data_IF_353104476907
#
_entry.id   IF_353104476907
#
_cell.length_a   1.000
_cell.length_b   1.000
_cell.length_c   1.000
_cell.angle_alpha   90.00
_cell.angle_beta   90.00
_cell.angle_gamma   90.00
#
_symmetry.space_group_name_H-M   'P 1'
#
loop_
_entity.id
_entity.type
_entity.pdbx_description
1 polymer ?
#
# COMPACT_ATOMS: atom_id res chain seq x y z
N UNK A 1 2.84 -2.83 -49.70
CA UNK A 1 2.51 -1.88 -50.91
C UNK A 1 1.42 -2.45 -51.57
N UNK A 2 1.87 -3.33 -52.31
CA UNK A 2 0.91 -4.39 -53.57
C UNK A 2 -0.16 -5.43 -53.02
N UNK A 3 -0.10 -5.58 -52.01
CA UNK A 3 -1.63 -6.32 -51.53
C UNK A 3 -2.48 -5.22 -51.30
N UNK A 4 -1.95 -4.26 -50.63
CA UNK A 4 -3.29 -2.76 -50.31
C UNK A 4 -3.31 -2.17 -51.88
N UNK A 5 -2.53 -2.20 -52.73
CA UNK A 5 -3.51 -1.59 -53.64
C UNK A 5 -4.57 -3.16 -54.87
N UNK A 6 -3.45 -4.00 -54.47
CA UNK A 6 -4.57 -5.10 -54.79
C UNK A 6 -6.31 -5.39 -54.13
N UNK A 7 -6.35 -4.81 -53.33
CA UNK A 7 -7.29 -5.23 -52.49
C UNK A 7 -8.13 -4.03 -52.74
N UNK A 8 -7.62 -2.53 -53.45
CA UNK A 8 -8.76 -1.66 -53.64
C UNK A 8 -9.80 -1.34 -51.99
N UNK A 9 -8.84 -1.52 -51.04
CA UNK A 9 -9.24 -1.17 -50.25
C UNK A 9 -9.03 0.53 -49.37
N UNK A 10 -7.90 0.92 -49.50
CA UNK A 10 -7.00 2.26 -48.91
C UNK A 10 -7.66 3.23 -49.36
N UNK A 11 -7.34 4.82 -48.79
CA UNK A 11 -7.93 6.05 -49.24
C UNK A 11 -6.71 5.88 -50.63
N UNK A 12 -7.13 6.25 -51.63
CA UNK A 12 -6.18 6.76 -52.97
C UNK A 12 -5.89 7.97 -53.34
N UNK A 13 -6.07 9.15 -52.05
CA UNK A 13 -5.47 9.73 -51.45
C UNK A 13 -4.23 10.11 -50.80
N UNK A 14 -4.78 9.02 -50.18
CA UNK A 14 -3.56 8.88 -48.60
C UNK A 14 -2.32 8.20 -49.35
N UNK A 15 -2.62 7.05 -50.51
CA UNK A 15 -1.78 5.91 -51.04
C UNK A 15 -0.94 6.97 -52.13
N UNK A 16 -1.51 7.88 -52.66
CA UNK A 16 -0.98 8.58 -53.72
C UNK A 16 0.17 9.85 -52.90
N UNK A 17 -0.58 10.08 -52.42
CA UNK A 17 0.30 11.09 -51.55
C UNK A 17 1.60 10.68 -50.49
N UNK A 18 1.26 9.70 -50.06
CA UNK A 18 2.47 8.69 -49.35
C UNK A 18 3.04 8.14 -50.13
N UNK A 19 2.81 7.59 -51.47
CA UNK A 19 4.13 7.09 -52.57
C UNK A 19 4.95 7.78 -52.84
N UNK A 20 4.53 9.18 -53.01
CA UNK A 20 5.20 10.80 -53.42
C UNK A 20 6.15 10.93 -52.31
N UNK A 21 5.62 10.60 -51.04
CA UNK A 21 6.60 10.95 -49.95
C UNK A 21 7.70 10.28 -50.00
N UNK A 22 7.25 8.65 -49.99
CA UNK A 22 8.19 7.59 -49.94
C UNK A 22 9.42 7.54 -50.94
N UNK A 23 9.24 7.79 -52.53
CA UNK A 23 9.74 8.51 -53.16
C UNK A 23 10.63 9.59 -52.77
N UNK A 24 10.32 10.59 -52.24
CA UNK A 24 11.27 11.63 -52.08
C UNK A 24 12.42 11.41 -50.85
N UNK A 25 11.95 10.29 -49.88
CA UNK A 25 12.89 9.87 -48.73
C UNK A 25 13.42 8.84 -49.40
N UNK A 26 13.52 8.18 -50.18
CA UNK A 26 14.42 6.66 -51.25
C UNK A 26 15.75 7.16 -51.02
N UNK A 27 16.38 8.36 -51.18
CA UNK A 27 18.28 8.77 -51.19
C UNK A 27 18.37 8.77 -49.71
N UNK A 28 17.54 9.45 -49.08
CA UNK A 28 18.14 9.24 -47.37
C UNK A 28 17.71 7.87 -46.70
N UNK A 29 17.10 7.05 -46.92
CA UNK A 29 16.62 5.89 -47.12
C UNK A 29 18.09 4.85 -47.24
N UNK A 30 18.56 5.05 -48.55
CA UNK A 30 19.62 4.04 -48.96
C UNK A 30 20.78 4.91 -48.10
N UNK A 31 20.87 5.81 -47.88
CA UNK A 31 22.33 6.70 -47.03
C UNK A 31 21.80 5.73 -45.45
N UNK A 32 21.13 4.87 -44.95
CA UNK A 32 21.02 5.24 -44.01
C UNK A 32 20.55 6.12 -42.97
N UNK A 33 19.90 7.28 -43.05
CA UNK A 33 20.05 8.74 -42.21
C UNK A 33 18.12 8.47 -42.44
N UNK A 34 17.45 7.86 -42.71
CA UNK A 34 16.06 7.18 -42.51
C UNK A 34 15.71 5.66 -42.45
N UNK A 35 15.09 5.40 -41.50
CA UNK A 35 14.12 3.95 -41.59
C UNK A 35 13.10 4.19 -41.36
N UNK A 36 12.30 3.26 -42.57
CA UNK A 36 10.71 3.08 -42.24
C UNK A 36 10.50 1.97 -41.66
N UNK A 37 9.45 2.05 -40.50
CA UNK A 37 9.69 0.88 -39.32
C UNK A 37 8.10 0.32 -39.19
N UNK A 38 7.91 -0.88 -39.45
CA UNK A 38 6.35 -1.20 -38.93
C UNK A 38 6.12 -1.29 -36.91
N UNK A 39 5.22 -0.80 -36.85
CA UNK A 39 4.78 -0.50 -35.64
C UNK A 39 4.05 -1.38 -34.55
N UNK A 40 4.01 -2.09 -33.27
CA UNK A 40 2.52 -2.44 -33.08
C UNK A 40 2.48 -3.64 -33.50
N UNK A 41 1.06 -4.56 -32.43
CA UNK A 41 0.75 -5.82 -32.82
C UNK A 41 -0.03 -6.57 -33.97
N UNK A 42 -0.49 -5.47 -34.70
CA UNK A 42 -1.21 -5.84 -35.74
C UNK A 42 -0.71 -5.86 -37.12
N UNK A 43 0.85 -5.78 -37.15
CA UNK A 43 1.65 -6.19 -38.21
C UNK A 43 1.22 -7.63 -38.37
N UNK A 44 1.45 -7.89 -40.08
CA UNK A 44 0.99 -9.48 -40.58
C UNK A 44 2.79 -10.52 -39.73
N UNK A 45 2.82 -11.32 -39.87
CA UNK A 45 3.64 -12.26 -39.70
C UNK A 45 5.01 -12.28 -39.91
N UNK A 46 4.29 -11.55 -41.27
CA UNK A 46 6.00 -11.63 -42.48
C UNK A 46 6.97 -10.40 -41.82
N UNK A 47 6.15 -9.05 -41.32
CA UNK A 47 6.59 -7.77 -40.19
C UNK A 47 7.64 -8.65 -39.48
N UNK A 48 7.38 -10.17 -38.88
CA UNK A 48 7.94 -10.17 -37.66
C UNK A 48 8.67 -11.48 -37.59
N UNK A 49 9.40 -11.73 -39.06
CA UNK A 49 9.50 -13.39 -39.63
C UNK A 49 10.93 -12.10 -40.22
N UNK A 50 12.55 -13.15 -39.92
CA UNK A 50 13.29 -12.97 -40.48
C UNK A 50 12.95 -13.80 -41.70
N UNK A 51 13.36 -13.00 -43.11
CA UNK A 51 13.15 -13.79 -44.20
C UNK A 51 14.30 -14.65 -44.13
N UNK A 52 13.83 -15.88 -44.94
CA UNK A 52 14.76 -17.51 -45.15
C UNK A 52 15.57 -18.21 -44.04
N UNK A 53 14.83 -17.35 -42.36
CA UNK A 53 15.57 -18.39 -41.58
C UNK A 53 14.01 -18.61 -40.89
N UNK A 54 12.52 -18.02 -41.33
CA UNK A 54 11.63 -18.64 -40.78
C UNK A 54 10.40 -18.43 -41.87
N UNK A 55 9.38 -19.76 -41.93
CA UNK A 55 8.34 -19.98 -42.50
C UNK A 55 6.80 -19.36 -41.92
N UNK A 56 5.95 -18.60 -42.61
CA UNK A 56 4.42 -18.44 -42.04
C UNK A 56 3.87 -19.90 -42.28
N UNK A 57 3.60 -20.08 -41.06
CA UNK A 57 2.08 -21.50 -41.13
C UNK A 57 1.00 -21.04 -40.95
N UNK A 58 0.20 -20.87 -41.87
CA UNK A 58 -1.33 -20.61 -42.17
C UNK A 58 -1.92 -22.05 -41.64
N UNK A 59 -2.88 -21.91 -40.59
CA UNK A 59 -3.94 -23.01 -40.04
C UNK A 59 -5.05 -22.84 -40.73
N UNK A 60 -5.79 -22.89 -41.49
CA UNK A 60 -7.62 -22.48 -41.96
C UNK A 60 -8.38 -23.04 -41.23
N UNK A 61 -9.84 -22.79 -40.65
CA UNK A 61 -10.75 -23.45 -40.29
C UNK A 61 -11.06 -24.93 -40.80
N UNK A 62 -10.94 -24.67 -41.98
CA UNK A 62 -10.96 -26.29 -42.48
C UNK A 62 -9.79 -26.33 -43.31
N UNK A 63 -9.29 -27.66 -43.44
CA UNK A 63 -8.48 -28.45 -44.30
C UNK A 63 -6.74 -28.08 -43.33
N UNK A 64 -6.17 -28.94 -44.59
CA UNK A 64 -4.46 -28.72 -44.09
C UNK A 64 -3.63 -27.59 -43.43
N UNK A 65 -3.02 -27.46 -42.75
CA UNK A 65 -2.38 -25.86 -42.09
C UNK A 65 -1.18 -26.22 -43.66
N UNK A 66 -0.74 -24.97 -44.14
CA UNK A 66 0.06 -24.81 -45.17
C UNK A 66 1.26 -23.53 -44.85
N UNK A 67 2.29 -23.60 -45.46
CA UNK A 67 3.15 -22.58 -45.56
C UNK A 67 3.10 -21.77 -46.13
N UNK A 68 3.51 -20.65 -45.62
CA UNK A 68 3.21 -19.61 -46.71
C UNK A 68 4.49 -17.96 -46.88
N UNK A 69 4.99 -17.39 -47.98
CA UNK A 69 5.40 -16.24 -47.44
C UNK A 69 4.79 -15.02 -46.82
N UNK A 70 3.93 -14.85 -47.12
CA UNK A 70 3.11 -13.41 -46.32
C UNK A 70 1.68 -14.23 -45.71
N UNK A 71 1.52 -13.05 -44.85
CA UNK A 71 -0.56 -13.35 -44.06
C UNK A 71 -1.21 -13.41 -45.21
N UNK A 72 -2.92 -14.38 -44.83
CA UNK A 72 -4.18 -13.35 -45.87
C UNK A 72 -4.38 -12.59 -45.24
N UNK A 73 -4.41 -12.16 -43.97
CA UNK A 73 -5.34 -11.09 -43.36
C UNK A 73 -4.53 -9.64 -43.31
N UNK A 74 -5.61 -8.45 -43.40
CA UNK A 74 -4.38 -7.30 -43.32
C UNK A 74 -5.50 -6.45 -42.67
N UNK A 75 -5.19 -5.73 -41.45
CA UNK A 75 -5.63 -4.52 -40.36
C UNK A 75 -5.47 -3.13 -40.89
N UNK A 76 -6.48 -2.98 -41.18
CA UNK A 76 -6.89 -1.21 -41.78
C UNK A 76 -7.53 -0.69 -40.63
N UNK A 77 -7.56 0.78 -40.28
CA UNK A 77 -7.85 2.02 -39.39
C UNK A 77 -8.98 2.13 -40.47
N UNK A 78 -10.38 2.10 -39.93
CA UNK A 78 -11.42 2.81 -40.50
C UNK A 78 -12.24 3.88 -39.57
N UNK A 79 -13.07 4.77 -40.12
CA UNK A 79 -13.98 5.67 -38.99
C UNK A 79 -14.73 4.72 -38.43
N UNK A 80 -15.21 5.12 -37.39
CA UNK A 80 -16.45 4.41 -37.02
C UNK A 80 -17.84 3.76 -37.44
N UNK A 81 -18.04 5.08 -38.44
CA UNK A 81 -19.51 5.61 -39.23
C UNK A 81 -19.02 4.96 -40.61
N UNK A 82 -17.84 4.65 -41.06
CA UNK A 82 -17.59 3.55 -42.35
C UNK A 82 -18.79 2.11 -42.20
N UNK A 83 -19.71 2.17 -42.91
CA UNK A 83 -20.30 0.72 -43.18
C UNK A 83 -19.46 0.12 -44.62
N UNK A 84 -18.39 0.52 -45.33
CA UNK A 84 -17.82 -0.08 -46.21
C UNK A 84 -16.98 0.48 -46.42
N UNK A 85 -16.19 -1.31 -46.74
CA UNK A 85 -14.37 -1.42 -46.75
C UNK A 85 -13.83 -1.05 -47.79
N UNK A 86 -14.27 0.79 -48.00
CA UNK A 86 -13.66 1.36 -48.85
C UNK A 86 -13.00 2.48 -48.50
N UNK A 87 -12.03 3.13 -48.51
CA UNK A 87 -11.22 4.43 -47.55
C UNK A 87 -10.42 4.22 -46.64
N UNK A 88 -10.11 2.59 -46.60
CA UNK A 88 -9.10 2.62 -44.86
C UNK A 88 -7.77 3.50 -45.16
N UNK A 89 -7.31 2.98 -43.98
CA UNK A 89 -6.14 3.75 -43.72
C UNK A 89 -4.94 2.43 -43.39
N UNK A 90 -4.26 2.12 -43.58
CA UNK A 90 -3.03 1.14 -43.01
C UNK A 90 -2.27 1.73 -41.75
N UNK A 91 -2.33 1.26 -40.96
CA UNK A 91 -1.97 2.13 -39.35
C UNK A 91 -1.00 1.17 -38.60
N UNK A 92 -0.02 2.37 -37.88
CA UNK A 92 0.92 1.18 -37.13
C UNK A 92 2.52 1.85 -38.33
N UNK A 93 2.75 2.68 -38.81
CA UNK A 93 3.78 2.73 -39.73
C UNK A 93 4.85 3.77 -38.92
N UNK A 94 5.81 4.07 -39.06
CA UNK A 94 6.71 5.00 -38.29
C UNK A 94 8.01 5.60 -39.05
N UNK A 95 8.38 7.10 -39.38
CA UNK A 95 9.05 6.78 -39.85
C UNK A 95 10.88 7.46 -38.99
N UNK A 96 11.71 7.07 -38.80
CA UNK A 96 12.83 7.31 -37.88
C UNK A 96 14.11 8.41 -38.93
N UNK A 97 14.11 9.53 -37.96
CA UNK A 97 15.45 9.81 -38.73
C UNK A 97 16.36 9.62 -37.68
N UNK A 98 17.48 9.53 -38.50
CA UNK A 98 18.89 8.69 -37.96
C UNK A 98 20.01 9.68 -37.97
N UNK A 99 20.39 10.59 -36.56
CA UNK A 99 21.01 11.91 -37.12
C UNK A 99 20.70 13.35 -37.56
N UNK A 100 19.58 13.46 -37.18
CA UNK A 100 18.90 14.77 -37.98
C UNK A 100 19.64 15.95 -38.23
N UNK A 101 20.08 16.23 -39.34
CA UNK A 101 21.37 17.38 -39.24
C UNK A 101 19.82 18.86 -39.72
N UNK A 102 18.50 19.00 -39.31
CA UNK A 102 17.73 19.94 -39.66
C UNK A 102 16.36 19.27 -39.72
N UNK A 103 15.47 20.36 -40.31
CA UNK A 103 14.19 19.84 -40.39
C UNK A 103 14.09 19.07 -41.84
N UNK A 104 13.74 18.00 -42.20
CA UNK A 104 13.45 17.71 -43.54
C UNK A 104 11.62 18.17 -44.30
N UNK A 105 12.15 18.74 -45.01
CA UNK A 105 10.79 19.75 -45.67
C UNK A 105 10.12 18.85 -46.30
N UNK A 106 10.24 17.64 -46.74
CA UNK A 106 9.37 16.93 -47.24
C UNK A 106 8.57 16.16 -46.40
N UNK A 107 8.93 15.86 -45.31
CA UNK A 107 8.47 15.08 -44.55
C UNK A 107 6.89 16.34 -43.72
N UNK A 108 7.63 17.78 -43.84
CA UNK A 108 7.10 18.74 -43.04
C UNK A 108 5.46 19.03 -43.87
N UNK A 109 5.90 19.67 -45.14
CA UNK A 109 5.19 19.61 -46.16
C UNK A 109 4.17 18.67 -46.48
N UNK A 110 4.58 17.26 -45.93
CA UNK A 110 3.83 16.38 -45.83
C UNK A 110 2.26 15.78 -44.69
N UNK A 111 3.44 16.27 -44.00
CA UNK A 111 2.58 16.52 -42.65
C UNK A 111 1.36 17.60 -42.63
N UNK A 112 1.79 18.47 -43.27
CA UNK A 112 1.42 20.31 -43.11
C UNK A 112 -0.24 19.74 -44.21
N UNK A 113 0.15 19.12 -45.02
CA UNK A 113 -0.43 18.36 -46.34
C UNK A 113 -1.67 17.77 -45.82
N UNK A 114 -1.43 16.71 -44.60
CA UNK A 114 -2.47 15.59 -44.64
C UNK A 114 -3.03 16.06 -43.28
N UNK A 115 -2.91 17.36 -42.85
CA UNK A 115 -2.99 18.12 -40.88
C UNK A 115 -3.99 17.56 -40.48
N UNK A 116 -5.36 17.51 -41.16
CA UNK A 116 -7.07 17.57 -40.79
C UNK A 116 -6.63 15.97 -40.05
N UNK A 117 -6.44 15.38 -39.63
CA UNK A 117 -5.65 14.16 -38.89
C UNK A 117 -5.47 14.05 -38.14
N UNK A 118 -3.95 15.14 -38.15
CA UNK A 118 -3.60 15.22 -36.99
C UNK A 118 -3.67 16.38 -36.36
N UNK A 119 -4.50 17.30 -36.62
CA UNK A 119 -5.01 18.52 -35.44
C UNK A 119 -6.03 17.50 -34.37
N UNK A 120 -6.90 16.60 -34.36
CA UNK A 120 -7.19 15.44 -33.81
C UNK A 120 -6.18 14.68 -32.95
N UNK A 121 -5.08 14.59 -33.24
CA UNK A 121 -3.88 13.68 -32.79
C UNK A 121 -3.81 14.67 -31.21
N UNK A 122 -3.35 16.24 -31.87
CA UNK A 122 -3.27 16.87 -31.09
C UNK A 122 -3.89 17.02 -30.06
N UNK A 123 -4.96 17.49 -29.88
CA UNK A 123 -6.20 17.51 -29.53
C UNK A 123 -6.07 16.48 -28.56
N UNK A 124 -5.94 15.19 -28.80
CA UNK A 124 -6.14 13.97 -27.94
C UNK A 124 -4.85 14.41 -26.74
N UNK A 125 -3.53 14.25 -27.77
CA UNK A 125 -2.56 14.84 -26.45
C UNK A 125 -2.72 15.74 -25.46
N UNK A 126 -3.10 16.88 -25.89
CA UNK A 126 -3.28 18.32 -25.37
C UNK A 126 -4.23 17.61 -23.61
N UNK A 127 -5.26 17.11 -24.18
CA UNK A 127 -6.14 16.18 -23.13
C UNK A 127 -5.73 15.55 -22.31
N UNK A 128 -4.51 14.57 -22.55
CA UNK A 128 -3.53 13.29 -21.86
C UNK A 128 -2.91 14.17 -21.16
N UNK A 129 -2.25 15.48 -21.71
CA UNK A 129 -1.26 16.09 -20.95
C UNK A 129 -1.92 16.43 -19.62
N UNK A 130 -3.30 17.30 -20.08
CA UNK A 130 -3.77 18.26 -18.48
C UNK A 130 -4.28 16.97 -17.47
N UNK A 131 -4.95 15.83 -18.37
CA UNK A 131 -4.80 15.15 -17.15
C UNK A 131 -4.26 14.50 -16.33
N UNK A 132 -3.22 14.23 -16.68
CA UNK A 132 -1.88 13.63 -16.26
C UNK A 132 -1.20 14.90 -15.50
N UNK A 133 -1.43 16.19 -15.59
CA UNK A 133 -0.85 17.15 -14.61
C UNK A 133 -2.14 17.11 -13.63
N UNK A 134 -2.97 17.21 -13.60
CA UNK A 134 -4.29 16.77 -12.62
C UNK A 134 -3.90 16.33 -12.06
N UNK A 135 -3.63 15.09 -12.06
CA UNK A 135 -3.58 13.49 -11.52
C UNK A 135 -2.48 13.86 -10.72
N UNK A 136 -1.00 14.31 -11.29
CA UNK A 136 0.19 14.69 -10.45
C UNK A 136 -0.40 15.90 -9.27
N UNK A 137 -0.76 16.51 -9.99
CA UNK A 137 -1.73 17.82 -8.82
C UNK A 137 -2.25 17.12 -7.42
N UNK A 138 -3.09 16.41 -8.02
CA UNK A 138 -3.98 15.74 -6.50
C UNK A 138 -3.61 14.54 -5.90
N UNK A 139 -2.38 13.98 -6.68
CA UNK A 139 -1.23 13.24 -5.81
C UNK A 139 -0.59 13.63 -5.03
N UNK A 140 0.27 14.82 -5.31
CA UNK A 140 0.87 15.82 -4.19
C UNK A 140 0.41 16.39 -3.48
N UNK A 141 -1.13 16.52 -3.38
CA UNK A 141 -1.98 17.25 -2.44
C UNK A 141 -2.47 16.00 -1.16
N UNK A 142 -2.30 15.03 -1.98
CA UNK A 142 -3.36 13.88 -1.10
C UNK A 142 -2.13 13.39 -0.35
N UNK A 143 -0.63 13.33 -0.75
CA UNK A 143 0.73 13.08 -0.05
C UNK A 143 0.69 13.90 1.08
N UNK A 144 0.83 15.57 0.88
CA UNK A 144 0.94 16.14 1.90
C UNK A 144 -0.22 16.31 2.69
N UNK A 145 -1.42 15.92 2.47
CA UNK A 145 -2.15 15.72 3.87
C UNK A 145 -2.07 14.60 4.53
N UNK A 146 -1.96 13.39 3.53
CA UNK A 146 -1.58 12.07 4.68
C UNK A 146 -0.13 12.68 5.74
N UNK A 147 0.58 13.16 5.24
CA UNK A 147 2.29 13.92 5.63
C UNK A 147 1.50 14.75 7.05
N UNK A 148 0.72 15.68 6.75
CA UNK A 148 -0.02 16.55 8.16
C UNK A 148 -0.19 15.43 8.87
N UNK A 149 -1.38 14.91 8.62
CA UNK A 149 -2.09 13.86 9.51
C UNK A 149 -1.31 13.07 10.34
N UNK A 150 -0.47 12.41 9.74
CA UNK A 150 0.57 11.50 10.48
C UNK A 150 1.80 12.56 11.36
N UNK A 151 2.50 13.45 10.71
CA UNK A 151 2.84 14.46 11.73
C UNK A 151 2.40 15.03 13.02
N UNK A 152 0.78 15.08 12.79
CA UNK A 152 -0.05 15.21 13.69
C UNK A 152 -0.36 14.29 14.39
N UNK A 153 -0.37 12.92 14.08
CA UNK A 153 -0.43 11.88 15.06
C UNK A 153 0.34 11.04 16.14
N UNK A 154 1.92 11.72 15.27
CA UNK A 154 3.06 11.18 16.31
C UNK A 154 3.30 12.44 17.28
N UNK A 155 2.78 14.08 17.04
CA UNK A 155 2.51 14.89 18.47
C UNK A 155 2.12 14.49 19.12
N UNK A 156 0.57 14.03 18.86
CA UNK A 156 -0.59 13.51 19.77
C UNK A 156 0.17 12.42 20.72
N UNK A 157 0.74 11.41 19.60
CA UNK A 157 1.49 9.83 21.02
C UNK A 157 2.14 10.34 21.64
N UNK A 158 2.88 11.45 21.32
CA UNK A 158 4.45 11.77 22.22
C UNK A 158 3.68 12.34 22.87
N UNK A 159 2.81 13.76 23.18
CA UNK A 159 2.39 14.06 24.01
C UNK A 159 1.46 13.05 25.25
N UNK A 160 0.70 11.94 24.25
CA UNK A 160 -0.26 11.02 25.05
C UNK A 160 1.49 10.35 26.14
N UNK A 161 2.17 9.71 25.89
CA UNK A 161 3.35 9.44 26.37
C UNK A 161 3.71 10.33 27.31
N UNK A 162 4.14 11.36 26.96
CA UNK A 162 4.90 12.43 28.38
C UNK A 162 3.93 12.26 28.80
N UNK A 163 2.24 12.75 28.71
CA UNK A 163 1.56 13.02 29.98
C UNK A 163 1.31 11.48 31.09
N UNK A 164 1.35 10.30 30.41
CA UNK A 164 1.53 9.16 31.02
C UNK A 164 2.47 9.08 32.16
N UNK A 165 3.99 9.41 31.26
CA UNK A 165 5.23 9.68 31.88
C UNK A 165 5.09 10.22 33.18
N UNK A 166 4.59 11.11 33.14
CA UNK A 166 4.13 12.31 34.28
C UNK A 166 3.39 12.30 35.37
N UNK A 167 2.18 11.24 35.03
CA UNK A 167 1.82 10.50 35.93
C UNK A 167 2.12 9.52 36.60
N UNK A 168 2.73 8.57 35.90
CA UNK A 168 3.49 7.84 36.62
C UNK A 168 4.37 7.98 37.68
N UNK A 169 5.46 8.93 37.46
CA UNK A 169 6.47 9.94 38.05
C UNK A 169 6.03 10.20 39.40
N UNK A 170 4.65 11.08 39.04
CA UNK A 170 4.02 11.95 40.35
C UNK A 170 3.11 10.42 41.59
N UNK A 171 3.16 9.63 41.12
CA UNK A 171 2.41 8.28 41.39
C UNK A 171 3.21 7.62 42.05
N UNK A 172 4.80 7.30 41.80
CA UNK A 172 5.55 6.77 41.99
C UNK A 172 6.47 8.10 43.46
N UNK A 173 6.64 9.15 42.99
CA UNK A 173 6.37 10.09 43.85
C UNK A 173 6.08 10.23 45.32
N UNK A 174 4.58 9.95 45.18
CA UNK A 174 3.87 10.04 45.92
C UNK A 174 3.43 8.97 47.05
N UNK A 175 3.95 7.55 45.91
CA UNK A 175 4.41 6.45 46.42
C UNK A 175 5.26 6.00 47.89
N UNK A 176 6.47 6.93 47.47
CA UNK A 176 7.70 6.95 47.78
C UNK A 176 7.86 7.77 49.33
N UNK A 177 6.89 8.86 48.50
CA UNK A 177 6.71 9.83 50.41
C UNK A 177 5.67 9.22 50.85
N UNK A 178 4.87 7.94 50.71
CA UNK A 178 4.26 7.26 52.07
C UNK A 178 4.90 6.43 53.52
N UNK A 179 4.49 6.64 54.08
CA UNK A 179 4.61 5.75 55.42
C UNK A 179 4.63 4.23 55.23
N UNK A 180 5.82 3.54 55.32
CA UNK A 180 5.67 2.42 55.59
C UNK A 180 4.46 1.16 55.69
N UNK A 181 3.83 1.53 56.85
CA UNK A 181 2.45 1.06 57.21
C UNK A 181 1.51 1.58 56.10
N UNK A 182 1.68 2.55 55.71
CA UNK A 182 0.30 2.93 54.87
C UNK A 182 0.67 2.35 52.92
N UNK A 183 2.41 2.31 53.23
CA UNK A 183 2.57 1.26 51.58
C UNK A 183 1.92 0.21 51.69
N UNK A 184 2.56 -0.68 52.72
CA UNK A 184 1.86 -1.73 52.96
C UNK A 184 0.50 -1.94 52.70
N UNK A 185 -0.37 -1.17 53.15
CA UNK A 185 -1.79 -1.42 52.83
C UNK A 185 -2.14 -0.94 51.74
N UNK A 186 -1.53 -0.20 50.84
CA UNK A 186 -1.93 -0.26 49.61
C UNK A 186 -1.39 -0.84 48.27
N UNK A 187 -0.31 -1.31 48.62
CA UNK A 187 0.23 -2.81 47.80
C UNK A 187 -0.82 -3.63 48.24
N UNK A 188 -1.35 -4.25 49.73
CA UNK A 188 -2.11 -5.48 49.58
C UNK A 188 -3.80 -5.27 48.91
N UNK A 189 -4.17 -3.99 48.73
CA UNK A 189 -5.16 -2.88 48.35
C UNK A 189 -5.21 -3.11 46.82
N UNK A 190 -3.95 -3.11 46.39
CA UNK A 190 -3.11 -3.26 44.57
C UNK A 190 -3.86 -4.70 44.21
N UNK A 191 -2.83 -5.83 45.51
CA UNK A 191 -3.06 -6.97 45.07
C UNK A 191 -4.32 -7.95 44.95
N UNK A 192 -5.69 -7.19 45.06
CA UNK A 192 -6.79 -7.60 45.63
C UNK A 192 -7.59 -6.56 44.24
N UNK A 193 -7.38 -5.66 43.59
CA UNK A 193 -7.89 -4.51 43.10
C UNK A 193 -8.83 -5.46 42.11
N UNK A 194 -8.08 -6.04 41.46
CA UNK A 194 -9.25 -6.80 40.44
C UNK A 194 -9.19 -8.70 40.41
N UNK A 195 -8.94 -8.91 41.81
CA UNK A 195 -8.63 -10.28 42.19
C UNK A 195 -10.30 -10.88 42.39
N UNK A 196 -10.67 -12.17 41.20
CA UNK A 196 -11.73 -12.65 41.33
C UNK A 196 -11.44 -14.09 42.17
N UNK A 197 -11.98 -14.76 43.23
CA UNK A 197 -11.59 -15.91 43.44
C UNK A 197 -12.20 -17.08 42.43
N UNK A 198 -11.98 -18.12 41.83
CA UNK A 198 -11.79 -18.59 41.53
C UNK A 198 -11.20 -20.32 42.14
N UNK A 199 -12.40 -21.19 42.14
CA UNK A 199 -12.45 -22.26 42.67
C UNK A 199 -11.42 -23.59 41.91
N UNK A 200 -11.13 -23.20 40.52
CA UNK A 200 -10.75 -24.08 39.24
C UNK A 200 -9.05 -23.55 39.20
N UNK A 201 -8.70 -22.24 39.75
CA UNK A 201 -7.43 -21.94 39.63
C UNK A 201 -6.69 -21.62 40.86
N UNK A 202 -6.09 -22.76 41.47
CA UNK A 202 -5.85 -22.74 43.06
C UNK A 202 -5.02 -22.47 42.87
N UNK A 203 -3.52 -22.51 41.81
CA UNK A 203 -2.09 -22.01 41.62
C UNK A 203 -2.22 -20.58 41.47
N UNK A 204 -3.58 -19.88 41.53
CA UNK A 204 -3.47 -17.93 41.47
C UNK A 204 -3.78 -17.39 42.87
N UNK A 205 -4.77 -18.23 43.21
CA UNK A 205 -5.05 -18.15 44.83
C UNK A 205 -4.34 -18.10 45.72
N UNK A 206 -3.26 -19.69 45.73
CA UNK A 206 -2.35 -19.35 46.64
C UNK A 206 -1.39 -18.51 46.33
N UNK A 207 -0.89 -18.42 44.88
CA UNK A 207 0.22 -17.35 44.75
C UNK A 207 -0.05 -15.88 45.45
N UNK A 208 -1.43 -15.60 45.33
CA UNK A 208 -2.09 -14.56 46.54
C UNK A 208 -2.05 -14.23 47.55
N UNK A 209 -2.46 -15.51 48.33
CA UNK A 209 -2.67 -15.63 49.40
C UNK A 209 -0.79 -15.78 49.99
N UNK A 210 -0.20 -16.40 49.65
CA UNK A 210 1.35 -16.20 49.89
C UNK A 210 1.77 -14.52 49.71
N UNK A 211 1.46 -13.82 48.88
CA UNK A 211 2.40 -12.53 48.72
C UNK A 211 1.53 -11.96 49.67
N UNK A 212 0.11 -11.81 50.29
CA UNK A 212 -0.51 -11.15 51.12
C UNK A 212 0.59 -11.76 52.64
N UNK A 213 0.38 -13.43 53.07
CA UNK A 213 0.69 -13.56 53.77
C UNK A 213 2.26 -13.30 54.19
N UNK A 214 3.28 -12.97 53.07
CA UNK A 214 4.73 -12.11 53.03
C UNK A 214 4.74 -10.26 53.40
N UNK A 215 3.39 -10.22 53.08
CA UNK A 215 3.44 -8.59 53.38
C UNK A 215 2.84 -8.37 55.13
N UNK A 216 2.10 -8.66 55.28
CA UNK A 216 1.64 -8.84 56.77
C UNK A 216 2.81 -9.04 57.98
N UNK A 217 4.18 -10.56 57.23
CA UNK A 217 5.19 -10.95 57.81
C UNK A 217 6.24 -9.52 57.80
N UNK A 218 6.64 -8.99 56.49
CA UNK A 218 7.10 -7.94 56.78
C UNK A 218 6.46 -7.02 57.82
N UNK A 219 5.27 -6.51 57.53
CA UNK A 219 4.67 -5.67 58.10
C UNK A 219 5.26 -5.88 60.47
N UNK A 220 5.34 -7.10 60.29
CA UNK A 220 6.10 -7.19 61.73
C UNK A 220 7.24 -6.52 62.34
N UNK A 221 8.13 -6.42 61.30
CA UNK A 221 9.40 -5.65 61.44
C UNK A 221 9.56 -3.99 61.81
N UNK A 222 7.95 -3.72 61.22
CA UNK A 222 7.69 -1.95 61.41
C UNK A 222 7.79 -1.62 62.58
N UNK A 223 7.80 0.03 62.92
CA UNK A 223 8.22 0.40 63.88
C UNK A 223 6.33 0.45 64.71
N UNK A 224 6.07 0.85 65.59
CA UNK A 224 4.65 0.69 66.47
C UNK A 224 3.32 1.72 65.94
N UNK A 225 3.89 2.91 65.66
CA UNK A 225 2.88 3.00 65.00
C UNK A 225 2.54 3.13 63.22
N UNK A 226 3.46 2.65 62.31
CA UNK A 226 3.43 1.86 60.97
C UNK A 226 2.57 0.49 61.18
N UNK A 227 2.56 -0.31 62.45
CA UNK A 227 2.11 -1.71 61.98
C UNK A 227 0.77 -0.75 63.13
N UNK A 228 -0.21 -0.18 63.41
CA UNK A 228 -0.92 0.36 63.70
C UNK A 228 -1.86 0.94 62.81
N UNK A 229 -0.86 1.54 61.86
CA UNK A 229 -1.81 2.06 60.56
C UNK A 229 -2.16 0.39 59.76
N UNK A 230 -1.28 -0.43 60.02
CA UNK A 230 -1.70 -1.76 59.09
C UNK A 230 -2.37 -2.30 59.65
N UNK A 231 -2.72 -2.53 60.75
CA UNK A 231 -4.22 -3.15 62.01
C UNK A 231 -5.60 -2.64 61.32
N UNK A 232 -5.13 -1.23 61.55
CA UNK A 232 -6.48 -0.49 61.81
C UNK A 232 -7.18 -0.34 60.26
N UNK A 233 -6.31 -0.68 59.16
CA UNK A 233 -6.79 -0.22 57.63
C UNK A 233 -6.87 -1.80 57.16
N UNK A 234 -6.19 -2.74 57.63
CA UNK A 234 -6.40 -3.85 57.12
C UNK A 234 -7.14 -5.02 58.06
N UNK A 235 -8.25 -4.38 58.85
CA UNK A 235 -8.62 -5.20 59.72
C UNK A 235 -9.32 -6.46 59.24
N UNK A 236 -9.39 -7.44 60.05
CA UNK A 236 -10.16 -8.80 59.47
C UNK A 236 -10.78 -8.65 58.65
N UNK A 237 -11.67 -7.91 58.90
CA UNK A 237 -13.66 -7.55 58.00
C UNK A 237 -13.51 -7.01 56.88
N UNK A 238 -12.20 -6.09 56.77
CA UNK A 238 -11.94 -4.95 55.35
C UNK A 238 -11.53 -6.08 54.39
N UNK A 239 -10.25 -6.83 55.08
CA UNK A 239 -9.33 -8.15 54.11
C UNK A 239 -9.92 -9.14 53.71
N UNK A 240 -11.09 -9.83 54.48
CA UNK A 240 -11.99 -10.46 54.21
C UNK A 240 -13.05 -9.93 53.05
N UNK A 241 -13.55 -8.76 52.82
CA UNK A 241 -14.40 -8.02 52.21
C UNK A 241 -13.59 -7.83 50.41
N UNK A 242 -12.14 -7.29 50.55
CA UNK A 242 -11.74 -7.30 49.84
C UNK A 242 -10.92 -8.74 48.77
N UNK A 243 -10.77 -9.97 49.50
CA UNK A 243 -9.91 -11.25 49.27
C UNK A 243 -11.30 -12.03 49.51
N UNK A 244 -11.97 -11.13 49.17
CA UNK A 244 -13.71 -12.69 49.10
C UNK A 244 -13.74 -14.03 48.32
N UNK A 245 -13.80 -14.72 49.39
CA UNK A 245 -13.48 -16.04 48.99
C UNK A 245 -12.55 -16.81 49.17
N UNK A 246 -11.41 -16.36 49.56
CA UNK A 246 -10.10 -16.61 49.22
C UNK A 246 -9.65 -16.70 51.17
N UNK A 247 -10.03 -16.32 51.73
CA UNK A 247 -9.50 -16.39 53.47
C UNK A 247 -10.75 -17.01 53.95
N UNK A 248 -10.59 -18.26 53.86
CA UNK A 248 -11.63 -19.44 54.46
C UNK A 248 -10.58 -20.34 55.04
N UNK A 249 -11.08 -20.92 55.88
CA UNK A 249 -10.64 -21.96 56.67
C UNK A 249 -9.05 -21.99 57.47
N UNK A 250 -8.71 -23.10 57.02
CA UNK A 250 -7.21 -22.78 57.68
C UNK A 250 -6.12 -21.35 57.04
N UNK A 251 -6.72 -20.83 55.80
CA UNK A 251 -6.39 -19.37 55.75
C UNK A 251 -6.83 -18.11 55.89
N UNK A 252 -8.21 -18.23 56.82
CA UNK A 252 -8.95 -17.55 57.30
C UNK A 252 -7.53 -17.55 58.88
N UNK A 253 -7.58 -18.55 59.60
CA UNK A 253 -7.27 -18.53 60.68
C UNK A 253 -5.80 -18.10 60.80
N UNK A 254 -5.10 -18.72 59.52
CA UNK A 254 -3.77 -18.11 59.47
C UNK A 254 -3.44 -16.31 59.57
N UNK A 255 -4.09 -15.96 58.96
CA UNK A 255 -4.28 -14.48 58.62
C UNK A 255 -4.86 -13.84 60.14
N UNK A 256 -5.87 -14.02 60.75
CA UNK A 256 -5.98 -13.35 62.17
C UNK A 256 -5.08 -13.99 63.32
N UNK A 257 -4.04 -14.35 62.83
CA UNK A 257 -3.14 -14.90 64.01
C UNK A 257 -2.07 -13.79 63.36
N UNK A 258 -1.87 -14.10 62.16
CA UNK A 258 -0.74 -12.37 61.59
C UNK A 258 -1.06 -11.36 62.07
N UNK A 259 -2.46 -11.07 61.82
CA UNK A 259 -3.11 -9.60 62.56
C UNK A 259 -2.93 -9.43 64.07
N UNK A 260 -2.98 -10.48 64.88
CA UNK A 260 -3.50 -10.36 66.27
C UNK A 260 -1.59 -10.23 66.78
N UNK A 261 -0.71 -10.56 65.69
CA UNK A 261 0.46 -10.36 66.09
C UNK A 261 1.23 -9.45 66.23
N UNK A 262 0.57 -8.57 64.87
CA UNK A 262 1.03 -6.72 64.78
C UNK A 262 0.24 -6.27 65.51
N UNK A 263 -0.83 -6.50 66.35
CA UNK A 263 -1.17 -6.04 67.43
C UNK A 263 -0.69 -6.06 68.86
N UNK A 264 0.08 -6.53 69.12
CA UNK A 264 1.03 -7.19 70.58
C UNK A 264 2.06 -6.96 70.11
N UNK A 265 2.59 -6.38 69.09
CA UNK A 265 4.10 -6.15 69.09
C UNK A 265 4.23 -4.62 69.01
#
# INVERSE_FOLDING_TARGET
MKLLVELDCVDDNWLSSTKILLESLKPAMAEGRIMLVRLGKYGGAENKTIKKLAHIRIKPSKGAAFFAQETLTVWLASDSQSKNAQKMLPFGWAIIEINPQGDNRALKAWCEKNHSSLNRIKQVHQKWEQDRFHEIEQQQAQLKKEQEAEQQRKKEEEDRIAKELAQKQEQQAKRAAMSEGTLCVDNIKLLFENFTYNLRNQSENDAKFSELKEALIVAQQFSLNEKQIVVNELAYKKLAAIAKGLLVGNKEKEIKSLLQQLREA
#
